data_IF_252547753802
#
_entry.id   IF_252547753802
#
_cell.length_a   1.000
_cell.length_b   1.000
_cell.length_c   1.000
_cell.angle_alpha   90.00
_cell.angle_beta   90.00
_cell.angle_gamma   90.00
#
_symmetry.space_group_name_H-M   'P 1'
#
loop_
_entity.id
_entity.type
_entity.pdbx_description
1 polymer ?
#
# COMPACT_ATOMS: atom_id res chain seq x y z
N UNK A 1 -13.53 2.61 1.96
CA UNK A 1 -14.26 2.40 4.01
C UNK A 1 -12.73 2.17 4.66
N UNK A 2 -12.55 2.23 5.68
CA UNK A 2 -11.03 2.28 6.40
C UNK A 2 -11.73 1.65 7.69
N UNK A 3 -12.39 1.75 8.16
CA UNK A 3 -12.99 1.01 9.46
C UNK A 3 -14.60 0.28 9.29
N UNK A 4 -14.57 -0.54 10.12
CA UNK A 4 -15.98 -1.05 9.92
C UNK A 4 -16.36 -1.71 11.20
N UNK A 5 -17.90 -1.63 11.40
CA UNK A 5 -18.25 -1.80 12.76
C UNK A 5 -19.34 -2.16 12.31
N UNK A 6 -19.43 -3.98 13.21
CA UNK A 6 -20.26 -4.75 12.82
C UNK A 6 -20.85 -5.46 14.27
N UNK A 7 -22.18 -6.08 14.45
CA UNK A 7 -22.87 -6.45 15.40
C UNK A 7 -21.59 -8.15 15.50
N UNK A 8 -21.86 -8.20 16.84
CA UNK A 8 -21.31 -9.35 17.29
C UNK A 8 -21.89 -10.84 17.09
N UNK A 9 -23.14 -10.77 16.76
CA UNK A 9 -23.52 -12.15 16.22
C UNK A 9 -24.05 -12.06 14.23
N UNK A 10 -23.37 -10.64 13.87
CA UNK A 10 -23.40 -10.25 12.58
C UNK A 10 -24.74 -10.30 11.90
N UNK A 11 -25.08 -9.21 13.15
CA UNK A 11 -26.84 -8.21 12.94
C UNK A 11 -26.30 -7.00 13.78
N UNK A 12 -27.01 -6.36 13.80
CA UNK A 12 -27.02 -4.47 14.14
C UNK A 12 -28.72 -4.22 13.91
N UNK A 13 -28.99 -3.92 14.95
CA UNK A 13 -30.52 -3.39 14.51
C UNK A 13 -30.69 -1.95 14.97
N UNK A 14 -29.35 -1.88 15.82
CA UNK A 14 -29.63 -0.20 16.49
C UNK A 14 -28.88 1.03 15.37
N UNK A 15 -27.92 0.28 14.25
CA UNK A 15 -27.36 0.86 13.42
C UNK A 15 -27.53 2.54 13.36
N UNK A 16 -28.90 2.77 12.96
CA UNK A 16 -29.03 4.00 12.76
C UNK A 16 -28.40 5.23 14.11
N UNK A 17 -28.78 4.96 15.19
CA UNK A 17 -28.57 5.49 16.40
C UNK A 17 -26.70 5.31 16.46
N UNK A 18 -26.32 4.09 16.02
CA UNK A 18 -24.81 3.52 16.35
C UNK A 18 -24.45 4.70 15.37
N UNK A 19 -25.19 5.05 14.23
CA UNK A 19 -24.06 5.68 13.17
C UNK A 19 -24.28 7.44 13.81
N UNK A 20 -25.59 7.67 13.99
CA UNK A 20 -25.71 9.28 14.34
C UNK A 20 -24.84 9.43 15.60
N UNK A 21 -24.49 8.86 16.62
CA UNK A 21 -23.88 8.50 17.71
C UNK A 21 -22.00 8.82 17.33
N UNK A 22 -21.48 7.80 16.30
CA UNK A 22 -20.04 7.78 15.72
C UNK A 22 -19.67 9.26 15.42
N UNK A 23 -20.81 9.72 14.25
CA UNK A 23 -20.45 10.98 13.35
C UNK A 23 -20.66 12.34 14.38
N UNK A 24 -20.89 12.22 15.46
CA UNK A 24 -21.20 13.67 16.30
C UNK A 24 -20.11 13.13 17.47
N UNK A 25 -19.45 12.44 17.62
CA UNK A 25 -18.23 11.85 18.43
C UNK A 25 -16.61 11.49 17.57
N UNK A 26 -16.62 11.28 16.30
CA UNK A 26 -15.83 11.08 15.57
C UNK A 26 -15.70 12.08 14.17
N UNK A 27 -15.11 13.38 14.79
CA UNK A 27 -14.76 13.87 13.42
C UNK A 27 -13.95 13.77 11.98
N UNK A 28 -13.20 12.73 12.09
CA UNK A 28 -12.60 12.22 11.23
C UNK A 28 -13.20 11.51 10.68
N UNK A 29 -14.34 11.06 10.55
CA UNK A 29 -15.24 10.19 9.75
C UNK A 29 -15.92 10.87 8.56
N UNK A 30 -15.21 11.76 7.58
CA UNK A 30 -15.89 12.19 6.33
C UNK A 30 -16.53 11.36 5.72
N UNK A 31 -17.11 10.09 5.93
CA UNK A 31 -18.47 9.64 4.91
C UNK A 31 -18.76 8.00 6.19
N UNK A 32 -20.42 7.42 5.58
CA UNK A 32 -20.66 6.13 6.62
C UNK A 32 -21.63 6.08 5.74
N UNK A 33 -21.39 4.07 5.26
CA UNK A 33 -22.65 3.66 4.76
C UNK A 33 -23.13 1.93 5.40
N UNK A 34 -24.30 1.99 5.60
CA UNK A 34 -24.77 0.66 5.96
C UNK A 34 -24.37 -0.29 5.16
N UNK A 35 -24.23 -1.94 5.49
CA UNK A 35 -24.23 -2.66 4.44
C UNK A 35 -24.44 -4.08 5.19
N UNK A 36 -24.95 -5.01 4.59
CA UNK A 36 -25.60 -6.52 4.61
C UNK A 36 -24.65 -7.31 3.58
N UNK A 37 -24.10 -8.17 4.73
CA UNK A 37 -23.33 -9.21 3.82
C UNK A 37 -23.32 -10.71 4.00
N UNK A 38 -23.87 -11.35 3.15
CA UNK A 38 -23.89 -12.83 2.88
C UNK A 38 -23.10 -13.44 2.37
N UNK A 39 -22.80 -14.56 2.41
CA UNK A 39 -22.24 -15.10 1.29
C UNK A 39 -23.68 -16.21 0.65
N UNK A 40 -23.43 -16.36 -0.82
CA UNK A 40 -24.29 -17.26 -1.70
C UNK A 40 -23.79 -18.10 -3.00
N UNK A 41 -24.79 -18.79 -3.89
CA UNK A 41 -24.30 -18.79 -5.32
C UNK A 41 -25.11 -18.16 -6.15
N UNK A 42 -24.66 -17.59 -6.87
CA UNK A 42 -25.30 -17.28 -8.29
C UNK A 42 -24.92 -18.20 -9.56
N UNK A 43 -26.23 -18.47 -10.17
CA UNK A 43 -26.82 -18.93 -11.26
C UNK A 43 -27.57 -18.74 -12.51
N UNK A 44 -26.46 -18.98 -13.48
CA UNK A 44 -27.29 -18.89 -14.81
C UNK A 44 -27.54 -20.04 -15.84
N UNK A 45 -28.41 -20.38 -15.95
CA UNK A 45 -28.26 -21.48 -16.79
C UNK A 45 -27.37 -22.57 -15.94
N UNK A 46 -26.29 -23.10 -16.85
CA UNK A 46 -25.16 -24.45 -16.52
C UNK A 46 -24.12 -23.91 -15.44
N UNK A 47 -24.06 -22.45 -15.40
CA UNK A 47 -22.84 -21.91 -14.55
C UNK A 47 -23.57 -21.50 -12.82
N UNK A 48 -22.30 -22.29 -12.36
CA UNK A 48 -22.65 -21.76 -10.60
C UNK A 48 -21.43 -20.93 -10.40
N UNK A 49 -21.55 -19.88 -9.98
CA UNK A 49 -19.94 -19.10 -8.64
C UNK A 49 -20.87 -19.08 -7.72
N UNK A 50 -20.14 -19.78 -6.42
CA UNK A 50 -19.83 -18.71 -5.13
C UNK A 50 -19.72 -17.62 -5.31
N UNK A 51 -20.18 -16.64 -4.28
CA UNK A 51 -20.73 -14.98 -4.46
C UNK A 51 -20.16 -14.25 -2.78
N UNK A 52 -20.06 -13.50 -2.71
CA UNK A 52 -20.08 -12.46 -1.67
C UNK A 52 -21.27 -11.41 -2.04
N UNK A 53 -22.40 -11.29 -1.20
CA UNK A 53 -23.25 -10.70 -1.74
C UNK A 53 -23.57 -8.76 -0.64
N UNK A 54 -23.41 -7.97 -1.08
CA UNK A 54 -23.08 -6.99 -0.58
C UNK A 54 -24.47 -6.20 -0.52
N UNK A 55 -25.53 -6.50 0.43
CA UNK A 55 -26.52 -5.23 -0.04
C UNK A 55 -26.19 -3.95 0.69
N UNK A 56 -26.23 -2.93 -0.17
CA UNK A 56 -25.69 -1.25 -0.25
C UNK A 56 -27.11 -0.69 -0.65
N UNK A 57 -27.02 1.04 0.10
CA UNK A 57 -28.08 2.01 0.04
C UNK A 57 -27.14 3.20 -1.28
N UNK A 58 -27.03 2.85 -1.97
CA UNK A 58 -26.07 3.68 -3.20
C UNK A 58 -25.65 5.05 -2.90
N UNK A 59 -26.29 5.87 -2.80
CA UNK A 59 -26.05 7.16 -2.21
C UNK A 59 -24.94 6.79 -1.05
N UNK A 60 -25.38 5.93 -0.09
CA UNK A 60 -24.55 6.36 0.87
C UNK A 60 -22.80 5.49 0.83
N UNK A 61 -23.31 4.20 0.32
CA UNK A 61 -22.37 3.32 -0.42
C UNK A 61 -21.09 4.20 -1.14
N UNK A 62 -21.63 5.37 -2.09
CA UNK A 62 -20.83 6.21 -2.83
C UNK A 62 -20.17 7.19 -1.54
N UNK A 63 -20.00 7.50 -0.54
CA UNK A 63 -19.71 8.46 0.71
C UNK A 63 -18.42 7.36 0.75
N UNK A 64 -18.49 6.40 0.66
CA UNK A 64 -17.26 5.30 1.39
C UNK A 64 -16.64 4.22 0.38
N UNK A 65 -17.26 4.43 -0.65
CA UNK A 65 -16.21 3.65 -2.09
C UNK A 65 -16.30 4.39 -3.40
N UNK A 66 -15.42 3.76 -4.50
CA UNK A 66 -15.20 4.57 -5.24
C UNK A 66 -15.75 3.62 -6.69
N UNK A 67 -16.68 2.51 -6.27
CA UNK A 67 -17.27 1.51 -6.88
C UNK A 67 -17.72 2.21 -8.26
N UNK A 68 -18.65 3.27 -7.64
CA UNK A 68 -19.60 4.01 -8.96
C UNK A 68 -18.77 4.69 -9.77
N UNK A 69 -17.52 4.82 -9.50
CA UNK A 69 -16.59 5.62 -10.88
C UNK A 69 -15.50 4.35 -10.98
N UNK A 70 -16.08 3.69 -11.17
CA UNK A 70 -15.54 1.91 -11.76
C UNK A 70 -16.45 1.49 -11.92
N UNK A 71 -17.57 1.57 -12.69
CA UNK A 71 -18.71 1.02 -13.19
C UNK A 71 -18.18 0.79 -14.96
N UNK A 72 -18.07 -0.19 -15.55
CA UNK A 72 -18.09 -0.38 -16.69
C UNK A 72 -19.04 0.12 -17.50
N UNK A 73 -20.62 -0.65 -17.13
CA UNK A 73 -21.76 -0.67 -17.67
C UNK A 73 -23.07 -0.35 -16.59
N UNK A 74 -24.15 0.16 -16.62
CA UNK A 74 -25.04 0.71 -15.88
C UNK A 74 -24.72 1.72 -14.90
N UNK A 75 -25.49 1.95 -13.96
CA UNK A 75 -24.91 2.59 -12.79
C UNK A 75 -25.37 1.99 -11.58
N UNK A 76 -24.88 2.53 -10.53
CA UNK A 76 -25.00 1.76 -9.44
C UNK A 76 -26.09 2.42 -8.45
N UNK A 77 -26.67 3.42 -9.44
CA UNK A 77 -28.31 4.27 -9.13
C UNK A 77 -29.14 3.14 -9.06
N UNK A 78 -28.73 2.24 -9.86
CA UNK A 78 -29.88 1.77 -10.66
C UNK A 78 -30.36 0.47 -9.83
N UNK A 79 -29.92 0.17 -8.79
CA UNK A 79 -29.92 -0.68 -7.37
C UNK A 79 -31.28 0.40 -6.62
N UNK A 80 -32.49 -0.22 -6.53
CA UNK A 80 -33.45 0.22 -6.40
C UNK A 80 -34.16 -0.73 -5.22
N UNK A 81 -34.86 -0.16 -4.03
CA UNK A 81 -35.33 -1.35 -3.14
C UNK A 81 -36.46 -1.56 -3.88
N UNK A 82 -36.76 -3.18 -3.53
CA UNK A 82 -37.50 -3.83 -3.95
C UNK A 82 -37.54 -5.11 -5.92
N UNK A 83 -36.85 -4.22 -6.56
CA UNK A 83 -36.42 -4.10 -7.75
C UNK A 83 -35.29 -5.34 -7.83
N UNK A 84 -34.83 -6.14 -6.90
CA UNK A 84 -34.03 -7.05 -7.06
C UNK A 84 -33.09 -6.74 -8.41
N UNK A 85 -32.50 -5.83 -8.61
CA UNK A 85 -31.51 -5.35 -9.39
C UNK A 85 -30.06 -5.38 -8.28
N UNK A 86 -29.15 -6.25 -9.85
CA UNK A 86 -27.84 -6.49 -9.25
C UNK A 86 -26.44 -5.96 -9.93
N UNK A 87 -25.89 -5.59 -9.41
CA UNK A 87 -24.39 -5.09 -9.69
C UNK A 87 -23.25 -6.16 -9.38
N UNK A 88 -22.59 -6.30 -10.67
CA UNK A 88 -21.79 -7.49 -10.57
C UNK A 88 -20.23 -7.41 -11.24
N UNK A 89 -18.90 -7.91 -10.61
CA UNK A 89 -17.98 -7.59 -11.13
C UNK A 89 -17.55 -8.15 -11.98
N UNK A 90 -16.97 -7.73 -13.23
CA UNK A 90 -16.29 -8.65 -14.70
C UNK A 90 -16.20 -9.39 -14.44
N UNK A 91 -15.33 -9.74 -13.71
CA UNK A 91 -15.02 -11.44 -14.05
C UNK A 91 -16.13 -12.45 -13.53
N UNK A 92 -16.92 -12.10 -12.79
CA UNK A 92 -17.97 -12.69 -11.98
C UNK A 92 -18.85 -12.81 -13.02
N UNK A 93 -19.32 -12.11 -13.66
CA UNK A 93 -20.07 -11.67 -14.74
C UNK A 93 -19.60 -12.38 -15.98
N UNK A 94 -18.32 -12.33 -16.46
CA UNK A 94 -17.98 -13.30 -17.73
C UNK A 94 -17.99 -14.46 -17.29
N UNK A 95 -17.80 -14.97 -16.03
CA UNK A 95 -17.94 -16.56 -15.50
C UNK A 95 -19.29 -16.91 -15.74
N UNK A 96 -20.27 -16.43 -15.16
CA UNK A 96 -21.63 -16.59 -15.53
C UNK A 96 -22.27 -16.41 -17.53
N UNK A 97 -21.57 -15.82 -17.81
CA UNK A 97 -21.64 -15.47 -19.16
C UNK A 97 -22.89 -14.71 -19.01
N UNK A 98 -23.20 -13.88 -18.43
CA UNK A 98 -24.37 -12.60 -18.25
C UNK A 98 -23.96 -11.38 -18.91
N UNK A 99 -24.85 -10.97 -19.63
CA UNK A 99 -24.60 -9.42 -19.38
C UNK A 99 -25.71 -8.51 -19.21
N UNK A 100 -26.01 -7.40 -19.12
CA UNK A 100 -26.54 -6.41 -18.60
C UNK A 100 -28.37 -6.90 -19.19
N UNK A 101 -29.52 -6.74 -18.32
CA UNK A 101 -30.47 -7.06 -18.99
C UNK A 101 -30.95 -9.04 -18.78
N UNK A 102 -30.05 -9.70 -18.09
CA UNK A 102 -30.34 -11.04 -18.21
C UNK A 102 -30.70 -11.28 -16.33
N UNK A 103 -30.81 -12.42 -16.28
CA UNK A 103 -30.89 -12.97 -15.05
C UNK A 103 -30.21 -14.04 -14.16
N UNK A 104 -30.09 -13.49 -13.14
CA UNK A 104 -29.16 -14.79 -12.22
C UNK A 104 -30.08 -15.10 -11.04
N UNK A 105 -29.68 -16.04 -10.58
CA UNK A 105 -30.54 -17.04 -9.78
C UNK A 105 -29.64 -17.08 -8.37
N UNK A 106 -29.65 -16.00 -7.23
CA UNK A 106 -29.02 -16.24 -5.77
C UNK A 106 -29.65 -17.23 -5.39
N UNK A 107 -28.96 -18.58 -4.44
CA UNK A 107 -29.15 -19.14 -4.08
C UNK A 107 -28.43 -18.68 -2.51
N UNK A 108 -28.70 -18.40 -1.10
CA UNK A 108 -28.00 -19.11 0.24
C UNK A 108 -28.19 -19.61 0.80
N UNK A 109 -27.19 -20.31 1.43
CA UNK A 109 -26.96 -21.29 2.89
C UNK A 109 -28.18 -21.54 3.74
N UNK A 110 -28.10 -19.87 4.36
CA UNK A 110 -29.26 -20.09 5.27
C UNK A 110 -30.57 -20.36 5.11
N UNK A 111 -30.79 -21.59 5.01
CA UNK A 111 -31.95 -22.45 4.84
C UNK A 111 -32.95 -22.23 5.57
N UNK A 112 -34.73 -22.69 5.59
CA UNK A 112 -35.44 -23.20 6.46
C UNK A 112 -35.30 -24.36 6.90
N UNK A 113 -35.34 -24.80 8.46
CA UNK A 113 -35.72 -26.32 8.56
C UNK A 113 -36.72 -26.53 9.11
N UNK A 114 -37.00 -27.34 7.42
CA UNK A 114 -38.17 -28.07 7.73
C UNK A 114 -38.20 -29.69 8.06
N UNK A 115 -39.34 -30.16 8.48
CA UNK A 115 -39.77 -31.61 8.67
C UNK A 115 -38.77 -32.37 7.62
N UNK A 116 -39.02 -31.64 6.58
CA UNK A 116 -38.67 -32.17 5.23
C UNK A 116 -37.55 -31.96 4.53
N UNK A 117 -36.62 -30.98 5.69
CA UNK A 117 -35.05 -30.87 5.36
C UNK A 117 -34.26 -29.57 5.13
N UNK A 118 -33.08 -28.86 4.67
CA UNK A 118 -33.25 -27.91 4.70
C UNK A 118 -33.48 -26.93 3.35
N UNK A 119 -34.49 -26.44 2.83
CA UNK A 119 -34.69 -25.67 1.69
C UNK A 119 -33.91 -24.67 0.91
N UNK A 120 -33.23 -24.55 0.64
CA UNK A 120 -32.13 -23.01 0.54
C UNK A 120 -33.27 -22.20 -0.33
N UNK A 121 -32.62 -20.73 0.00
CA UNK A 121 -33.76 -19.69 -0.76
C UNK A 121 -32.89 -19.15 -1.79
N UNK A 122 -33.99 -19.35 -2.97
CA UNK A 122 -33.67 -18.86 -4.46
C UNK A 122 -34.51 -17.32 -4.40
N UNK A 123 -33.65 -16.54 -4.87
CA UNK A 123 -34.06 -15.13 -5.53
C UNK A 123 -33.59 -14.71 -6.69
N UNK A 124 -34.36 -14.66 -7.92
CA UNK A 124 -33.57 -14.18 -9.03
C UNK A 124 -33.88 -12.40 -8.80
N UNK A 125 -32.80 -12.09 -9.38
CA UNK A 125 -32.52 -10.85 -10.11
C UNK A 125 -31.69 -10.46 -11.39
N UNK A 126 -32.06 -9.61 -11.56
CA UNK A 126 -31.84 -8.61 -13.18
C UNK A 126 -30.33 -8.11 -13.14
N UNK A 127 -29.75 -8.37 -14.28
CA UNK A 127 -28.36 -7.79 -13.71
C UNK A 127 -28.10 -6.06 -14.52
N UNK A 128 -27.98 -5.73 -13.40
CA UNK A 128 -28.11 -3.88 -13.93
C UNK A 128 -26.97 -3.23 -14.49
N UNK A 129 -25.82 -3.86 -13.96
CA UNK A 129 -24.78 -3.33 -13.96
C UNK A 129 -23.08 -4.24 -13.88
N UNK A 130 -22.41 -3.43 -14.77
CA UNK A 130 -21.06 -4.58 -14.31
C UNK A 130 -20.07 -3.21 -13.98
N UNK A 131 -18.96 -3.74 -12.66
CA UNK A 131 -18.14 -2.87 -12.58
C UNK A 131 -16.48 -3.62 -12.62
N UNK A 132 -15.59 -2.88 -12.67
CA UNK A 132 -13.96 -3.25 -12.23
C UNK A 132 -13.38 -2.47 -11.57
N UNK A 133 -12.96 -3.28 -10.08
CA UNK A 133 -11.79 -2.40 -9.69
C UNK A 133 -10.55 -2.70 -9.80
N UNK A 134 -10.34 -3.66 -10.41
CA UNK A 134 -8.97 -3.97 -10.76
C UNK A 134 -7.77 -5.10 -9.39
N UNK A 135 -9.20 -5.57 -8.95
CA UNK A 135 -8.59 -6.38 -7.88
C UNK A 135 -9.50 -7.66 -7.84
N UNK A 136 -8.84 -8.95 -8.35
CA UNK A 136 -9.44 -10.22 -8.55
C UNK A 136 -10.82 -10.97 -7.67
N UNK A 137 -10.54 -10.65 -6.45
CA UNK A 137 -11.28 -11.13 -5.34
C UNK A 137 -12.74 -10.69 -5.37
N UNK A 138 -12.62 -9.03 -5.59
CA UNK A 138 -13.32 -8.10 -5.87
C UNK A 138 -14.35 -8.83 -7.12
N UNK A 139 -13.23 -8.58 -8.37
CA UNK A 139 -13.96 -8.55 -9.82
C UNK A 139 -14.69 -9.98 -10.11
N UNK A 140 -14.10 -11.30 -9.16
CA UNK A 140 -14.80 -12.52 -9.42
C UNK A 140 -15.43 -12.96 -8.48
N UNK A 141 -15.88 -12.57 -7.59
CA UNK A 141 -16.78 -12.59 -6.11
C UNK A 141 -17.83 -11.89 -5.85
N UNK A 142 -17.56 -10.60 -5.94
CA UNK A 142 -18.21 -9.52 -5.24
C UNK A 142 -19.70 -9.30 -5.75
N UNK A 143 -21.41 -9.45 -5.31
CA UNK A 143 -22.19 -8.94 -6.46
C UNK A 143 -22.94 -8.03 -5.22
N UNK A 144 -23.37 -6.62 -5.59
CA UNK A 144 -24.01 -5.68 -4.75
C UNK A 144 -25.12 -5.77 -5.31
N UNK A 145 -26.09 -5.48 -4.26
CA UNK A 145 -27.42 -5.29 -4.55
C UNK A 145 -27.73 -4.15 -3.80
N UNK A 146 -29.16 -3.81 -3.45
CA UNK A 146 -30.11 -2.87 -2.59
C UNK A 146 -29.89 -3.23 -1.28
N UNK A 147 -29.23 -2.69 -0.10
CA UNK A 147 -29.48 -3.39 1.25
C UNK A 147 -30.78 -3.77 1.16
N UNK A 148 -32.37 -3.53 1.34
CA UNK A 148 -33.39 -3.59 1.88
C UNK A 148 -33.43 -5.35 0.94
N UNK A 149 -32.70 -5.73 -0.59
CA UNK A 149 -33.20 -6.76 -0.99
C UNK A 149 -32.31 -7.69 -0.37
N UNK A 150 -31.30 -7.58 0.00
CA UNK A 150 -30.19 -8.17 0.90
C UNK A 150 -30.67 -8.48 1.77
N UNK A 151 -31.62 -7.60 3.46
CA UNK A 151 -31.79 -7.71 3.99
C UNK A 151 -33.03 -8.78 4.18
N UNK A 152 -33.83 -8.25 3.30
CA UNK A 152 -35.18 -9.33 3.43
C UNK A 152 -34.30 -11.09 2.98
N UNK A 153 -33.66 -10.97 1.45
CA UNK A 153 -32.93 -12.46 1.42
C UNK A 153 -32.27 -12.95 2.75
N UNK A 154 -31.76 -12.44 3.27
CA UNK A 154 -30.82 -13.07 4.59
C UNK A 154 -31.53 -13.25 5.90
N UNK A 155 -32.75 -12.27 6.29
CA UNK A 155 -33.68 -12.06 7.54
C UNK A 155 -33.22 -11.38 8.12
N UNK A 156 -32.61 -10.28 8.44
CA UNK A 156 -32.19 -9.45 8.59
C UNK A 156 -33.21 -8.11 9.21
N UNK A 157 -34.61 -8.61 8.79
CA UNK A 157 -35.69 -7.24 9.08
C UNK A 157 -35.34 -5.92 8.66
N UNK A 158 -34.88 -5.03 9.94
CA UNK A 158 -34.60 -3.61 9.35
C UNK A 158 -32.84 -3.62 10.14
N UNK A 159 -32.53 -4.19 10.39
CA UNK A 159 -31.44 -4.38 11.21
C UNK A 159 -29.93 -4.57 9.60
N UNK A 160 -28.77 -4.54 9.62
CA UNK A 160 -27.72 -4.64 9.03
C UNK A 160 -26.45 -5.35 9.61
N UNK A 161 -25.50 -5.96 8.84
CA UNK A 161 -24.70 -6.75 9.17
C UNK A 161 -23.59 -5.46 9.81
N UNK A 162 -23.51 -4.44 9.15
CA UNK A 162 -22.25 -3.47 10.41
C UNK A 162 -22.76 -1.97 9.61
N UNK A 163 -21.84 -1.12 9.86
CA UNK A 163 -21.41 0.10 9.36
C UNK A 163 -20.00 -0.14 8.92
N UNK A 164 -19.71 0.45 7.37
CA UNK A 164 -18.62 1.20 7.34
C UNK A 164 -18.19 2.85 7.28
N UNK A 165 -16.93 3.23 7.57
CA UNK A 165 -16.74 4.36 8.17
C UNK A 165 -15.65 4.24 6.43
N UNK A 166 -15.73 5.92 6.14
CA UNK A 166 -14.58 6.74 5.66
C UNK A 166 -13.42 7.72 6.86
N UNK A 167 -13.01 7.48 6.49
CA UNK A 167 -11.82 8.70 7.24
C UNK A 167 -10.89 9.75 6.27
N UNK A 168 -11.20 10.73 7.18
CA UNK A 168 -10.40 11.72 6.33
C UNK A 168 -8.61 11.27 5.95
N UNK A 169 -8.16 10.61 7.11
CA UNK A 169 -6.89 9.53 6.62
C UNK A 169 -6.67 8.44 6.84
N UNK A 170 -6.73 7.30 5.99
CA UNK A 170 -6.68 6.36 5.63
C UNK A 170 -5.90 5.52 7.12
N UNK A 171 -4.72 6.38 7.37
CA UNK A 171 -3.56 5.83 8.30
C UNK A 171 -4.27 6.25 9.61
N UNK A 172 -5.33 6.87 9.80
CA UNK A 172 -5.56 7.01 11.40
C UNK A 172 -6.85 5.89 11.41
N UNK A 173 -7.26 4.53 10.71
CA UNK A 173 -8.06 3.65 11.28
C UNK A 173 -7.45 2.82 12.03
N UNK A 174 -6.59 2.20 12.48
CA UNK A 174 -6.23 1.49 13.66
C UNK A 174 -6.53 2.53 14.82
N UNK A 175 -6.26 3.85 14.80
CA UNK A 175 -6.66 4.75 16.26
C UNK A 175 -8.04 5.11 16.60
N UNK A 176 -8.98 5.26 15.41
CA UNK A 176 -10.05 5.45 15.52
C UNK A 176 -10.73 4.24 15.44
N UNK A 177 -10.39 3.20 15.39
CA UNK A 177 -10.67 1.94 15.82
C UNK A 177 -10.44 1.15 17.06
N UNK A 178 -9.40 1.70 17.43
CA UNK A 178 -9.36 1.36 19.45
C UNK A 178 -10.11 2.44 19.67
N UNK A 179 -10.35 3.91 19.55
CA UNK A 179 -11.04 5.14 20.35
C UNK A 179 -12.43 4.83 20.13
N UNK A 180 -12.98 3.96 19.19
CA UNK A 180 -14.26 3.84 18.61
C UNK A 180 -14.38 1.95 19.62
N UNK A 181 -14.17 1.72 20.21
CA UNK A 181 -14.12 0.50 20.63
C UNK A 181 -14.38 0.57 21.89
N UNK A 182 -13.75 1.25 23.02
CA UNK A 182 -13.52 2.07 23.88
C UNK A 182 -14.66 2.80 24.49
N UNK A 183 -15.28 3.65 23.39
CA UNK A 183 -16.47 5.01 23.46
C UNK A 183 -17.89 3.84 23.31
N UNK A 184 -17.76 2.68 22.36
CA UNK A 184 -18.89 2.44 21.57
C UNK A 184 -19.28 0.91 22.64
N UNK A 185 -19.97 1.47 23.95
CA UNK A 185 -20.47 0.58 25.04
C UNK A 185 -21.21 -0.35 24.32
N UNK A 186 -21.12 -1.55 24.00
CA UNK A 186 -22.22 -2.19 22.98
C UNK A 186 -21.32 -3.61 22.76
N UNK A 187 -22.17 -4.55 22.61
CA UNK A 187 -21.31 -5.93 21.95
C UNK A 187 -21.08 -5.68 19.94
N UNK A 188 -20.26 -4.97 19.79
CA UNK A 188 -19.73 -5.00 18.76
C UNK A 188 -18.51 -5.27 17.89
N UNK A 189 -18.21 -5.46 16.53
CA UNK A 189 -17.05 -6.13 16.56
C UNK A 189 -16.59 -4.78 15.34
N UNK A 190 -15.66 -4.51 15.89
CA UNK A 190 -14.48 -2.54 15.03
C UNK A 190 -13.42 -3.83 14.48
N UNK A 191 -13.57 -3.74 13.13
CA UNK A 191 -11.96 -4.24 12.41
C UNK A 191 -11.73 -2.83 11.26
N UNK A 192 -10.59 -2.80 11.23
CA UNK A 192 -10.36 -1.82 10.13
C UNK A 192 -9.31 -2.29 8.98
N UNK A 193 -9.32 -1.90 7.64
CA UNK A 193 -8.34 -2.38 6.79
C UNK A 193 -6.75 -3.05 7.13
N UNK A 194 -6.62 -2.22 7.71
CA UNK A 194 -4.94 -2.97 8.01
C UNK A 194 -4.81 -4.41 8.59
N UNK A 195 -6.55 -4.84 9.94
CA UNK A 195 -6.56 -6.33 10.52
C UNK A 195 -7.31 -6.82 9.43
N UNK A 196 -8.24 -6.46 8.24
CA UNK A 196 -8.50 -7.36 7.50
C UNK A 196 -7.19 -7.84 6.36
N UNK A 197 -6.62 -6.74 5.93
CA UNK A 197 -5.15 -7.37 5.09
C UNK A 197 -4.08 -7.39 6.24
N UNK A 198 -4.07 -7.61 6.87
CA UNK A 198 -2.37 -7.68 7.69
C UNK A 198 -1.43 -8.18 7.47
N UNK A 199 -1.98 -9.26 6.32
CA UNK A 199 -0.42 -10.32 5.41
C UNK A 199 0.15 -9.38 4.57
N UNK A 200 -0.91 -8.66 3.90
CA UNK A 200 -0.36 -7.88 2.83
C UNK A 200 0.50 -6.82 3.32
N UNK A 201 -0.07 -6.06 4.38
CA UNK A 201 0.18 -4.85 5.12
C UNK A 201 2.15 -4.97 5.40
N UNK A 202 2.07 -6.61 6.09
CA UNK A 202 3.09 -7.05 6.76
C UNK A 202 4.22 -7.68 5.70
N UNK A 203 3.91 -7.48 4.96
CA UNK A 203 4.71 -8.07 3.42
C UNK A 203 5.71 -6.67 2.87
N UNK A 204 4.57 -6.09 2.62
CA UNK A 204 4.98 -4.62 2.15
C UNK A 204 5.85 -4.21 3.17
N UNK A 205 5.29 -4.11 4.44
CA UNK A 205 6.70 -3.06 5.27
C UNK A 205 8.06 -4.54 5.39
N UNK A 206 7.81 -5.43 5.34
CA UNK A 206 9.26 -6.82 5.30
C UNK A 206 9.68 -6.13 4.12
N UNK A 207 9.59 -5.69 2.80
CA UNK A 207 9.89 -5.66 1.59
C UNK A 207 10.45 -4.21 1.57
N UNK A 208 10.12 -3.16 2.14
CA UNK A 208 10.91 -2.15 2.52
C UNK A 208 11.49 -2.04 3.15
N UNK A 209 11.91 -3.07 4.91
CA UNK A 209 13.28 -3.00 5.12
C UNK A 209 14.18 -3.90 4.79
N UNK A 210 13.65 -4.96 3.60
CA UNK A 210 14.53 -5.65 2.93
C UNK A 210 15.50 -4.71 1.84
N UNK A 211 14.56 -3.85 1.22
CA UNK A 211 15.31 -2.53 0.29
C UNK A 211 16.00 -1.41 0.85
N UNK A 212 15.86 -1.18 2.11
CA UNK A 212 16.42 -0.50 2.83
C UNK A 212 17.85 -1.06 3.21
N UNK A 213 18.06 -2.33 3.92
CA UNK A 213 19.51 -3.52 4.48
C UNK A 213 19.88 -3.60 2.68
N UNK A 214 19.54 -3.60 1.67
CA UNK A 214 20.10 -3.63 0.39
C UNK A 214 20.99 -2.58 -0.02
N UNK A 215 20.11 -1.57 0.03
CA UNK A 215 20.38 -0.13 -0.23
C UNK A 215 21.83 0.45 0.56
N UNK A 216 21.71 -0.48 2.26
CA UNK A 216 23.00 0.19 3.10
C UNK A 216 23.98 -0.80 2.92
N UNK A 217 23.83 -2.25 1.96
CA UNK A 217 24.93 -2.81 1.35
C UNK A 217 25.74 -1.79 0.43
N UNK A 218 24.98 -1.45 -0.34
CA UNK A 218 25.48 -1.00 -1.91
C UNK A 218 25.89 0.32 -0.96
N UNK A 219 25.92 1.13 -0.10
CA UNK A 219 26.39 2.07 0.95
C UNK A 219 27.51 1.69 1.17
N UNK A 220 27.59 0.67 1.73
CA UNK A 220 28.71 0.47 2.73
C UNK A 220 30.05 0.05 1.51
N UNK A 221 29.58 -0.95 0.29
CA UNK A 221 30.75 -1.02 -0.45
C UNK A 221 31.29 0.24 -1.60
N UNK A 222 30.69 0.96 -1.71
CA UNK A 222 30.51 2.76 -2.39
C UNK A 222 31.84 2.83 -1.35
N UNK A 223 31.42 2.92 -0.02
CA UNK A 223 32.24 3.61 1.05
C UNK A 223 33.23 2.98 1.32
N UNK A 224 33.56 1.92 1.24
CA UNK A 224 35.21 0.83 0.94
C UNK A 224 35.75 1.67 -0.36
N UNK A 225 35.30 1.87 -0.93
CA UNK A 225 35.72 2.47 -2.63
C UNK A 225 36.29 4.02 -2.21
N UNK A 226 35.53 4.97 -1.70
CA UNK A 226 36.48 5.87 -1.19
C UNK A 226 37.35 5.61 -0.23
N UNK A 227 37.37 5.11 1.13
CA UNK A 227 38.75 4.39 1.38
C UNK A 227 39.82 4.01 1.04
N UNK A 228 39.61 3.00 0.23
CA UNK A 228 40.64 2.62 -1.23
C UNK A 228 41.30 3.57 -1.75
N UNK A 229 40.55 4.66 -2.36
CA UNK A 229 40.93 5.93 -2.91
C UNK A 229 41.56 6.78 -2.14
N UNK A 230 41.15 7.30 -0.87
CA UNK A 230 41.64 8.34 0.07
C UNK A 230 43.26 7.49 0.88
N UNK A 231 43.12 6.34 0.69
CA UNK A 231 44.60 5.91 1.55
C UNK A 231 45.60 5.25 0.12
N UNK A 232 45.39 5.31 -1.15
CA UNK A 232 46.00 5.22 -2.35
C UNK A 232 46.70 6.84 -2.08
N UNK A 233 45.73 7.99 -2.30
CA UNK A 233 45.91 8.99 -2.35
C UNK A 233 47.10 10.28 -0.91
N UNK A 234 46.76 9.41 -0.07
CA UNK A 234 47.79 9.23 1.50
C UNK A 234 48.94 8.72 0.88
N UNK A 235 49.01 7.67 0.49
CA UNK A 235 50.43 7.22 0.16
C UNK A 235 50.96 7.82 -1.22
N UNK A 236 50.20 8.14 -1.99
CA UNK A 236 51.23 8.78 -2.82
C UNK A 236 51.35 10.40 -2.40
N UNK A 237 51.15 10.59 -1.42
CA UNK A 237 51.12 12.06 -0.95
C UNK A 237 52.63 12.24 0.11
N UNK A 238 52.73 10.95 0.16
CA UNK A 238 53.85 10.76 1.82
C UNK A 238 55.16 11.71 1.67
N UNK A 239 55.35 12.28 0.70
CA UNK A 239 57.13 13.01 0.70
C UNK A 239 56.57 14.34 0.69
N UNK A 240 55.21 14.34 0.07
CA UNK A 240 54.36 15.89 0.50
C UNK A 240 54.19 16.11 2.01
N UNK A 241 53.37 15.42 2.93
CA UNK A 241 53.21 14.92 4.05
C UNK A 241 54.65 15.31 5.10
N UNK A 242 55.83 14.55 4.37
CA UNK A 242 56.72 14.71 5.16
C UNK A 242 57.23 16.27 5.21
N UNK A 243 57.88 16.47 4.27
CA UNK A 243 57.42 18.10 3.80
C UNK A 243 56.94 18.89 5.00
N UNK A 244 55.30 18.99 4.61
CA UNK A 244 54.83 19.94 5.36
C UNK A 244 55.16 19.66 6.86
N UNK A 245 55.68 18.59 7.44
CA UNK A 245 55.89 18.04 8.66
C UNK A 245 56.80 18.35 9.17
N UNK A 246 58.25 18.42 8.51
CA UNK A 246 59.48 19.54 8.81
C UNK A 246 59.04 20.84 8.88
N UNK A 247 58.48 21.61 8.45
CA UNK A 247 58.08 23.26 7.85
C UNK A 247 57.27 22.89 9.25
N UNK A 248 56.33 22.02 10.15
CA UNK A 248 56.06 22.33 11.55
C UNK A 248 54.85 22.05 11.63
N UNK A 249 54.24 21.21 10.81
CA UNK A 249 52.74 20.92 10.31
C UNK A 249 52.51 19.75 11.82
N UNK A 250 51.69 20.16 12.59
CA UNK A 250 51.24 19.11 13.36
C UNK A 250 50.33 18.15 12.55
N UNK A 251 50.45 16.88 13.31
CA UNK A 251 49.94 15.54 13.01
C UNK A 251 47.99 15.71 13.06
N UNK A 252 47.87 16.46 13.74
CA UNK A 252 45.91 17.08 13.16
C UNK A 252 46.37 17.88 12.64
N UNK A 253 46.84 18.99 11.97
CA UNK A 253 46.92 19.41 11.10
C UNK A 253 46.20 18.67 9.68
N UNK A 254 47.55 17.71 9.09
CA UNK A 254 47.74 16.40 8.18
C UNK A 254 45.96 16.19 8.25
N UNK A 255 45.45 15.71 9.52
CA UNK A 255 44.45 14.35 9.83
C UNK A 255 43.32 15.51 9.36
N UNK A 256 43.63 16.95 9.76
CA UNK A 256 42.20 17.76 8.88
C UNK A 256 42.29 18.06 7.47
N UNK A 257 43.05 17.95 6.65
CA UNK A 257 43.68 17.83 5.61
C UNK A 257 42.82 16.39 4.88
N UNK A 258 43.04 16.07 5.38
CA UNK A 258 42.60 14.88 4.62
C UNK A 258 41.04 14.46 5.00
N UNK A 259 40.63 14.58 6.31
CA UNK A 259 39.21 14.53 6.72
C UNK A 259 38.08 15.37 5.88
N UNK A 260 38.78 16.87 5.79
CA UNK A 260 38.26 17.90 4.74
C UNK A 260 38.20 17.28 3.47
N UNK A 261 39.15 16.83 2.85
CA UNK A 261 39.21 16.56 1.11
C UNK A 261 38.78 15.49 1.70
N UNK A 262 38.39 14.48 2.61
CA UNK A 262 37.49 13.29 1.97
C UNK A 262 35.85 13.55 2.51
N UNK A 263 35.77 14.69 3.25
CA UNK A 263 34.41 15.23 3.25
C UNK A 263 33.70 15.92 2.30
N UNK A 264 34.55 16.48 1.12
CA UNK A 264 34.14 17.42 -0.15
C UNK A 264 33.89 16.28 -0.89
N UNK A 265 34.57 15.14 -0.95
CA UNK A 265 34.02 13.77 -1.70
C UNK A 265 32.97 13.86 -1.57
N UNK A 266 33.10 13.03 -0.64
CA UNK A 266 31.51 12.63 0.07
C UNK A 266 30.03 13.96 -0.15
N UNK A 267 30.43 14.84 0.21
CA UNK A 267 28.86 16.16 0.03
C UNK A 267 29.12 16.12 -1.61
N UNK A 268 30.16 15.91 -2.52
CA UNK A 268 29.83 16.61 -3.75
C UNK A 268 29.81 14.63 -4.44
N UNK A 269 29.85 14.04 -3.71
CA UNK A 269 29.11 12.07 -4.31
C UNK A 269 27.77 12.13 -3.99
N UNK A 270 27.14 13.05 -2.76
CA UNK A 270 26.35 12.80 -2.19
C UNK A 270 25.02 13.52 -2.98
N UNK A 271 25.99 14.84 -3.16
CA UNK A 271 24.45 15.73 -4.08
C UNK A 271 24.06 15.35 -5.68
N UNK A 272 25.24 15.24 -6.22
CA UNK A 272 25.89 14.40 -7.21
C UNK A 272 24.47 13.18 -7.49
N UNK A 273 24.63 11.74 -6.48
CA UNK A 273 23.91 11.18 -6.59
C UNK A 273 22.43 10.97 -5.67
N UNK A 274 22.36 12.17 -5.50
CA UNK A 274 21.03 12.59 -4.70
C UNK A 274 20.03 13.65 -6.24
N UNK A 275 21.32 14.06 -6.91
CA UNK A 275 20.16 14.74 -7.77
C UNK A 275 20.01 13.93 -9.25
N UNK A 276 20.57 12.80 -9.37
CA UNK A 276 20.52 11.91 -10.27
C UNK A 276 19.62 10.73 -10.08
N UNK A 277 19.37 10.39 -8.50
CA UNK A 277 18.89 9.49 -8.15
C UNK A 277 17.12 10.05 -8.13
N UNK A 278 17.17 11.31 -7.77
CA UNK A 278 15.84 12.28 -7.67
C UNK A 278 15.76 12.24 -9.19
N UNK A 279 16.46 12.80 -10.22
CA UNK A 279 15.93 13.04 -11.25
C UNK A 279 15.43 11.53 -12.36
N UNK A 280 15.84 10.50 -11.96
CA UNK A 280 16.25 9.15 -12.58
C UNK A 280 14.16 9.13 -12.06
N UNK A 281 14.17 8.86 -10.28
CA UNK A 281 12.66 8.44 -9.91
C UNK A 281 12.00 9.71 -10.38
N UNK A 282 11.74 10.64 -10.39
CA UNK A 282 10.93 11.57 -11.40
C UNK A 282 10.35 11.38 -12.75
N UNK A 283 11.87 10.37 -13.65
CA UNK A 283 11.31 10.26 -14.76
C UNK A 283 11.31 8.93 -15.09
N UNK A 284 10.87 7.84 -14.19
CA UNK A 284 10.90 6.18 -14.14
C UNK A 284 9.89 6.08 -15.35
N UNK A 285 8.65 6.79 -15.22
CA UNK A 285 7.40 6.35 -16.30
C UNK A 285 8.19 6.60 -17.95
N UNK A 286 9.51 7.24 -18.14
CA UNK A 286 10.02 7.54 -19.32
C UNK A 286 11.06 6.70 -19.26
N UNK A 287 11.78 6.63 -18.42
CA UNK A 287 13.04 5.42 -18.49
C UNK A 287 12.26 4.29 -18.48
N UNK A 288 11.65 3.82 -17.70
CA UNK A 288 11.36 2.16 -17.48
C UNK A 288 11.15 1.69 -19.67
N UNK A 289 9.85 2.27 -20.24
CA UNK A 289 9.84 2.26 -21.45
C UNK A 289 10.46 2.26 -22.37
N UNK A 290 11.89 3.34 -22.02
CA UNK A 290 12.79 3.18 -23.00
C UNK A 290 13.79 1.73 -23.51
N UNK A 291 13.98 1.77 -21.68
CA UNK A 291 14.64 0.38 -21.44
C UNK A 291 13.53 -0.54 -21.75
N UNK A 292 12.96 -0.86 -21.50
CA UNK A 292 12.20 -2.22 -22.16
C UNK A 292 12.18 -1.86 -24.08
N UNK A 293 11.70 -1.13 -24.37
CA UNK A 293 12.03 -1.12 -25.66
C UNK A 293 13.29 -1.30 -26.60
N UNK A 294 14.47 -0.90 -25.59
CA UNK A 294 16.05 -0.98 -26.13
C UNK A 294 16.60 -2.65 -25.78
N UNK A 295 15.90 -3.22 -24.96
CA UNK A 295 15.94 -4.81 -24.86
C UNK A 295 15.03 -5.65 -24.92
N UNK A 296 14.00 -5.36 -25.46
CA UNK A 296 12.66 -6.26 -26.05
C UNK A 296 12.16 -7.00 -25.14
N UNK A 297 12.20 -6.46 -24.17
CA UNK A 297 12.07 -6.98 -22.45
C UNK A 297 10.67 -6.53 -22.09
N UNK A 298 9.67 -7.11 -21.61
CA UNK A 298 8.78 -6.17 -20.62
C UNK A 298 8.64 -6.56 -19.27
N UNK A 299 9.13 -5.61 -18.62
CA UNK A 299 9.41 -5.76 -17.27
C UNK A 299 7.70 -6.61 -16.72
N UNK A 300 6.95 -5.97 -16.56
CA UNK A 300 5.77 -6.05 -16.21
C UNK A 300 4.17 -6.26 -17.26
N UNK A 301 4.20 -7.40 -17.73
CA UNK A 301 3.00 -8.16 -18.82
C UNK A 301 1.63 -7.49 -17.79
N UNK A 302 1.06 -6.17 -18.66
CA UNK A 302 -0.31 -6.05 -17.76
C UNK A 302 -1.14 -6.75 -18.29
N UNK A 303 -1.35 -7.67 -18.81
CA UNK A 303 -2.11 -9.11 -18.43
C UNK A 303 -1.84 -10.43 -17.18
N UNK A 304 -0.78 -9.76 -16.65
CA UNK A 304 -0.33 -10.71 -15.73
C UNK A 304 -0.91 -9.75 -14.38
N UNK A 305 0.03 -8.57 -14.52
CA UNK A 305 -0.04 -7.41 -13.27
C UNK A 305 -1.07 -6.54 -12.95
N UNK A 306 -1.87 -6.38 -14.19
CA UNK A 306 -2.69 -5.52 -13.85
C UNK A 306 -3.05 -3.94 -13.55
N UNK A 307 -1.61 -3.72 -13.80
CA UNK A 307 -1.07 -2.25 -12.90
C UNK A 307 -0.09 -1.98 -14.72
N UNK A 308 -0.79 -0.84 -15.45
CA UNK A 308 0.09 -1.09 -16.56
C UNK A 308 1.28 0.35 -16.51
N UNK A 309 1.46 0.86 -15.16
CA UNK A 309 2.40 2.29 -14.86
C UNK A 309 3.09 2.08 -13.89
N UNK A 310 4.04 2.55 -13.67
CA UNK A 310 5.18 2.84 -12.52
C UNK A 310 4.72 4.04 -12.06
N UNK A 311 4.17 4.36 -11.03
CA UNK A 311 3.65 5.74 -10.07
C UNK A 311 4.83 5.43 -9.29
N UNK A 312 5.91 6.64 -9.94
CA UNK A 312 6.84 7.02 -9.14
C UNK A 312 6.44 8.14 -7.79
N UNK A 313 6.50 7.61 -6.45
CA UNK A 313 6.05 8.51 -5.48
C UNK A 313 7.24 8.78 -4.68
N UNK A 314 7.80 10.12 -5.06
CA UNK A 314 9.20 10.24 -4.25
C UNK A 314 8.94 10.54 -2.76
N UNK A 315 9.47 10.14 -1.60
CA UNK A 315 9.13 10.46 -0.50
C UNK A 315 10.56 11.41 -0.08
N UNK A 316 10.67 12.79 0.35
CA UNK A 316 11.36 13.42 0.89
C UNK A 316 12.19 12.60 1.92
N UNK A 317 11.58 12.43 2.90
CA UNK A 317 11.79 12.16 4.26
C UNK A 317 13.20 10.55 4.08
N UNK A 318 12.59 9.86 2.94
CA UNK A 318 13.21 8.53 2.70
C UNK A 318 14.75 9.31 2.18
N UNK A 319 14.27 10.40 1.11
CA UNK A 319 16.03 10.38 0.54
C UNK A 319 16.86 11.32 1.88
N UNK A 320 15.82 12.04 2.63
CA UNK A 320 17.02 12.70 3.34
C UNK A 320 17.31 11.80 4.81
N UNK A 321 17.00 10.85 5.18
CA UNK A 321 17.40 9.61 5.74
C UNK A 321 18.20 9.04 4.78
N UNK A 322 18.66 8.60 3.95
CA UNK A 322 19.68 8.13 3.37
C UNK A 322 20.27 8.38 3.41
N UNK A 323 20.58 9.72 2.41
CA UNK A 323 21.78 10.68 1.96
C UNK A 323 22.29 11.57 3.05
N UNK A 324 21.51 11.49 4.33
CA UNK A 324 22.43 11.98 5.76
C UNK A 324 23.05 10.28 6.14
N UNK A 325 22.79 9.09 6.39
CA UNK A 325 23.51 7.95 6.30
C UNK A 325 24.38 7.68 5.64
N UNK A 326 24.13 7.99 4.21
CA UNK A 326 25.56 8.03 3.35
C UNK A 326 26.43 8.57 3.34
N UNK A 327 26.26 9.60 3.59
CA UNK A 327 26.91 10.49 3.92
C UNK A 327 27.85 10.81 5.44
N UNK A 328 27.03 10.41 6.88
CA UNK A 328 27.91 10.17 7.43
C UNK A 328 28.94 8.63 7.71
N UNK A 329 28.32 7.30 6.97
CA UNK A 329 29.00 6.56 6.64
C UNK A 329 30.33 7.32 5.72
N UNK A 330 30.17 7.75 4.83
CA UNK A 330 31.60 8.73 3.87
C UNK A 330 32.20 8.88 4.66
N UNK A 331 31.93 10.06 5.62
CA UNK A 331 32.78 10.86 6.23
C UNK A 331 33.72 9.88 7.08
N UNK A 332 32.45 8.68 8.01
CA UNK A 332 32.97 8.15 8.92
C UNK A 332 34.30 6.96 8.84
N UNK A 333 34.22 6.72 7.05
CA UNK A 333 35.33 6.11 6.07
C UNK A 333 36.98 6.66 5.78
N UNK A 334 36.62 8.20 5.97
CA UNK A 334 37.76 9.08 6.29
C UNK A 334 38.27 9.25 7.27
N UNK A 335 37.79 8.82 8.49
CA UNK A 335 38.59 8.87 9.77
C UNK A 335 40.26 7.87 9.56
N UNK A 336 39.69 7.07 9.00
CA UNK A 336 41.04 6.20 9.50
C UNK A 336 42.21 6.17 8.25
N UNK A 337 42.24 6.54 7.39
CA UNK A 337 43.32 6.93 6.24
C UNK A 337 43.44 8.07 6.63
N UNK A 338 42.74 9.30 6.96
CA UNK A 338 43.51 10.59 7.60
C UNK A 338 43.96 10.21 8.94
N UNK A 339 43.67 9.73 10.02
CA UNK A 339 44.64 9.20 11.00
C UNK A 339 45.90 7.94 10.67
N UNK A 340 45.90 7.51 9.95
CA UNK A 340 46.83 6.93 9.26
C UNK A 340 47.86 7.50 8.61
N UNK A 341 47.42 8.97 7.84
CA UNK A 341 48.58 10.30 7.29
C UNK A 341 49.11 10.82 8.23
N UNK A 342 48.30 11.03 9.43
CA UNK A 342 49.15 12.10 10.46
C UNK A 342 49.91 11.01 11.55
N UNK A 343 50.28 10.08 11.66
CA UNK A 343 51.17 9.09 11.83
C UNK A 343 52.21 8.54 10.93
N UNK A 344 52.40 9.58 9.67
CA UNK A 344 53.82 8.90 8.68
C UNK A 344 54.75 9.91 9.54
N UNK A 345 56.03 8.78 9.68
CA UNK A 345 57.14 9.31 9.84
C UNK A 345 57.90 10.38 8.65
N UNK A 346 58.58 11.30 9.14
CA UNK A 346 59.35 12.60 8.09
C UNK A 346 60.62 11.35 8.05
N UNK A 347 61.10 11.40 8.70
CA UNK A 347 62.31 10.76 8.48
C UNK A 347 62.21 9.30 7.70
N UNK A 348 61.32 8.49 7.75
CA UNK A 348 61.52 7.37 7.06
C UNK A 348 60.78 7.31 5.34
N UNK A 349 59.85 8.67 5.28
CA UNK A 349 59.27 9.13 3.73
C UNK A 349 60.67 9.27 2.96
N UNK A 350 61.27 10.33 3.49
CA UNK A 350 62.36 10.53 2.72
C UNK A 350 63.31 9.75 2.16
N UNK A 351 63.61 8.80 2.90
CA UNK A 351 64.65 7.61 2.59
C UNK A 351 64.67 6.89 1.34
N UNK A 352 63.25 7.12 0.71
CA UNK A 352 62.86 6.35 -0.30
C UNK A 352 62.80 7.00 -1.69
N UNK A 353 63.25 8.31 -1.46
CA UNK A 353 63.65 8.97 -2.61
C UNK A 353 65.35 8.73 -2.80
#
# INVERSE_FOLDING_TARGET
SHVVVSGFDGELQDWRSVSANILEHQPRVIGLAPFVQGEGMLTAGQQVKGVLVRGVIPEEEMKVSDVHKKMLAGELSDLKAGNYNIVLGKGLARSLGVMIGDKVTLVTPKALSTPAGILPRLKRFTVSGVFEVGHNEYDTALAIVHLEDAAKLYRMGDGVSGIRLKLDDLFAATEVSYQLSDYLRGSYWITDWTRQHANFFRAVQLEKRMMFLILMIIVIVAAFNILSALVMVVTDKQSDIAILRTLGASPRSIMIIFMVQGTIIGIAGTLLGMAGGVSLALNVDTVVPAIERLFGVQFMPADVYYISDFPSELHWDDVFQICSIAFLISVGATLYPAWNASRTQPAEALRYE
#
